data_IF_821012155886
#
_entry.id   IF_821012155886
#
_cell.length_a   1.000
_cell.length_b   1.000
_cell.length_c   1.000
_cell.angle_alpha   90.00
_cell.angle_beta   90.00
_cell.angle_gamma   90.00
#
_symmetry.space_group_name_H-M   'P 1'
#
loop_
_entity.id
_entity.type
_entity.pdbx_description
1 polymer ?
#
# COMPACT_ATOMS: atom_id res chain seq x y z
N UNK A 1 -6.61 -14.04 -4.80
CA UNK A 1 -7.72 -13.07 -5.75
C UNK A 1 -6.83 -11.97 -6.06
N UNK A 2 -6.99 -10.96 -6.47
CA UNK A 2 -6.41 -9.99 -7.72
C UNK A 2 -7.40 -9.33 -7.66
N UNK A 3 -7.80 -7.83 -7.84
CA UNK A 3 -8.05 -6.99 -8.28
C UNK A 3 -7.34 -5.91 -8.55
N UNK A 4 -7.49 -5.59 -10.20
CA UNK A 4 -6.41 -4.55 -10.91
C UNK A 4 -7.90 -3.55 -11.34
N UNK A 5 -7.41 -2.33 -11.09
CA UNK A 5 -8.40 -1.30 -11.61
C UNK A 5 -7.07 -0.18 -12.25
N UNK A 6 -7.71 0.02 -13.70
CA UNK A 6 -6.48 0.75 -14.69
C UNK A 6 -7.24 2.28 -14.09
N UNK A 7 -6.68 3.37 -14.13
CA UNK A 7 -7.08 4.35 -14.28
C UNK A 7 -8.21 4.80 -12.81
N UNK A 8 -7.84 4.47 -11.88
CA UNK A 8 -8.28 4.74 -10.47
C UNK A 8 -8.15 5.96 -10.35
N UNK A 9 -6.76 6.17 -10.06
CA UNK A 9 -6.11 8.22 -10.27
C UNK A 9 -6.15 8.23 -11.96
N UNK A 10 -6.64 9.51 -11.66
CA UNK A 10 -5.94 10.80 -13.09
C UNK A 10 -4.64 10.86 -13.41
N UNK A 11 -4.03 10.77 -14.19
CA UNK A 11 -2.44 11.58 -14.58
C UNK A 11 -2.35 12.67 -13.34
N UNK A 12 -3.54 14.27 -13.21
CA UNK A 12 -3.17 14.96 -12.83
C UNK A 12 -3.49 14.40 -11.54
N UNK A 13 -4.24 13.95 -10.29
CA UNK A 13 -3.95 13.46 -9.31
C UNK A 13 -2.61 12.87 -8.78
N UNK A 14 -2.44 11.35 -9.66
CA UNK A 14 -0.82 11.16 -9.48
C UNK A 14 0.17 12.01 -9.47
N UNK A 15 0.08 12.99 -10.29
CA UNK A 15 1.24 13.88 -10.27
C UNK A 15 0.93 14.89 -9.17
N UNK A 16 0.06 15.57 -8.90
CA UNK A 16 0.00 15.60 -7.19
C UNK A 16 0.42 15.44 -6.21
N UNK A 17 -0.01 14.01 -6.27
CA UNK A 17 0.65 13.15 -5.22
C UNK A 17 1.92 12.96 -4.50
N UNK A 18 2.94 12.83 -6.12
CA UNK A 18 3.78 12.94 -6.31
C UNK A 18 4.89 14.11 -5.85
N UNK A 19 4.44 15.02 -6.63
CA UNK A 19 4.97 16.76 -6.51
C UNK A 19 4.92 16.80 -4.68
N UNK A 20 3.98 16.48 -4.17
CA UNK A 20 3.53 17.19 -3.20
C UNK A 20 4.25 16.10 -1.95
N UNK A 21 4.61 15.00 -1.81
CA UNK A 21 5.06 13.87 -1.26
C UNK A 21 7.00 13.79 -1.46
N UNK A 22 7.22 14.57 -2.73
CA UNK A 22 8.13 14.51 -2.57
C UNK A 22 9.35 15.03 -2.39
N UNK A 23 8.72 16.45 -1.31
CA UNK A 23 8.90 17.44 -0.79
C UNK A 23 9.75 16.97 1.12
N UNK A 24 9.45 16.05 1.26
CA UNK A 24 9.60 15.10 2.30
C UNK A 24 10.24 14.00 2.14
N UNK A 25 10.67 13.58 1.32
CA UNK A 25 10.89 12.40 1.17
C UNK A 25 12.86 12.25 1.73
N UNK A 26 13.15 12.84 1.26
CA UNK A 26 14.68 13.35 1.40
C UNK A 26 14.81 13.79 3.17
N UNK A 27 13.80 14.04 3.45
CA UNK A 27 13.58 14.72 4.91
C UNK A 27 13.11 13.84 5.86
N UNK A 28 12.01 13.00 5.45
CA UNK A 28 11.67 11.56 6.42
C UNK A 28 12.84 10.41 5.94
N UNK A 29 14.41 10.48 6.89
CA UNK A 29 15.17 9.13 6.73
C UNK A 29 14.35 8.24 7.24
N UNK A 30 13.09 7.48 6.55
CA UNK A 30 12.83 6.20 7.08
C UNK A 30 13.45 5.08 6.87
N UNK A 31 14.11 4.77 8.11
CA UNK A 31 15.73 3.38 7.96
C UNK A 31 14.85 2.39 7.37
N UNK A 32 15.56 1.94 6.59
CA UNK A 32 15.58 0.81 5.94
C UNK A 32 14.59 -0.25 6.46
N UNK A 33 13.48 -0.49 6.34
CA UNK A 33 12.52 -1.19 6.81
C UNK A 33 12.70 -2.56 6.49
N UNK A 34 12.96 -4.01 7.25
CA UNK A 34 13.63 -4.84 7.07
C UNK A 34 13.33 -5.64 5.99
N UNK A 35 11.94 -4.95 4.99
CA UNK A 35 11.44 -5.69 3.81
C UNK A 35 11.71 -4.91 2.51
N UNK A 36 12.38 -3.82 2.76
CA UNK A 36 12.75 -2.74 1.55
C UNK A 36 13.82 -1.66 0.94
N UNK A 37 13.98 -1.57 0.17
CA UNK A 37 15.19 -0.39 -0.31
C UNK A 37 14.60 0.93 -1.23
N UNK A 38 14.26 2.03 -0.53
CA UNK A 38 13.53 3.23 -0.92
C UNK A 38 13.13 4.14 0.42
N UNK A 39 12.46 5.26 -0.30
CA UNK A 39 12.43 6.11 0.46
C UNK A 39 10.91 6.00 0.81
N UNK A 40 10.27 6.38 2.37
CA UNK A 40 9.03 6.21 1.76
C UNK A 40 8.71 8.01 3.17
N UNK A 41 7.14 8.44 2.67
CA UNK A 41 6.73 9.44 3.57
C UNK A 41 5.63 8.71 4.12
N UNK A 42 4.79 9.18 4.89
CA UNK A 42 3.44 8.52 5.75
C UNK A 42 2.65 9.59 5.86
N UNK A 43 1.96 9.97 4.89
CA UNK A 43 1.39 11.16 4.86
C UNK A 43 0.14 11.86 5.98
N UNK A 44 -0.59 11.22 6.92
CA UNK A 44 -0.82 11.49 8.00
C UNK A 44 0.30 12.11 8.86
N UNK A 45 1.28 12.11 8.92
CA UNK A 45 2.44 12.78 9.49
C UNK A 45 3.16 14.19 9.61
N UNK A 46 2.33 14.28 8.55
CA UNK A 46 2.73 15.51 7.95
C UNK A 46 1.71 16.59 7.12
N UNK A 47 1.14 17.66 8.42
CA UNK A 47 0.40 18.69 8.28
C UNK A 47 -0.42 19.50 6.99
N UNK A 48 1.17 19.34 6.29
CA UNK A 48 0.70 20.19 4.56
C UNK A 48 0.03 18.94 3.75
N UNK A 49 0.48 17.75 3.98
CA UNK A 49 -0.45 16.81 3.71
C UNK A 49 -1.74 16.27 3.82
N UNK A 50 -2.31 16.97 4.55
CA UNK A 50 -3.72 16.60 5.49
C UNK A 50 -4.72 16.76 4.37
N UNK A 51 -4.87 17.61 3.35
CA UNK A 51 -5.90 17.48 2.66
C UNK A 51 -6.01 16.38 1.62
N UNK A 52 -4.64 16.01 1.71
CA UNK A 52 -4.07 15.02 0.39
C UNK A 52 -4.89 13.31 1.23
N UNK A 53 -4.37 13.31 2.29
CA UNK A 53 -4.75 12.17 2.81
C UNK A 53 -6.29 12.06 2.98
N UNK A 54 -7.17 13.25 2.98
CA UNK A 54 -8.48 13.22 2.87
C UNK A 54 -9.13 13.35 1.37
N UNK A 55 -8.37 13.88 0.70
CA UNK A 55 -8.86 13.20 -0.87
C UNK A 55 -8.73 11.84 -1.30
N UNK A 56 -7.79 11.28 -0.75
CA UNK A 56 -7.17 9.92 -1.16
C UNK A 56 -8.48 9.10 -0.67
N UNK A 57 -8.15 9.38 0.74
CA UNK A 57 -9.31 8.48 1.25
C UNK A 57 -10.49 8.74 1.17
N UNK A 58 -11.55 9.64 0.55
CA UNK A 58 -12.50 9.74 0.24
C UNK A 58 -12.62 8.87 -0.78
N UNK A 59 -11.88 8.99 -2.01
CA UNK A 59 -11.85 8.30 -3.19
C UNK A 59 -11.96 6.64 -2.80
N UNK A 60 -10.60 6.17 -1.91
CA UNK A 60 -10.28 4.69 -1.66
C UNK A 60 -11.80 4.46 -0.98
N UNK A 61 -12.45 5.03 -0.15
CA UNK A 61 -13.58 4.66 1.00
C UNK A 61 -14.61 4.35 0.22
N UNK A 62 -15.18 5.54 -1.07
CA UNK A 62 -16.12 5.32 -2.24
C UNK A 62 -15.99 3.81 -2.61
N UNK A 63 -14.56 3.43 -3.34
CA UNK A 63 -14.24 2.34 -3.59
C UNK A 63 -14.56 1.05 -3.32
N UNK A 64 -14.34 1.33 -1.79
CA UNK A 64 -14.04 0.11 -0.85
C UNK A 64 -15.45 -0.13 -0.15
N UNK A 65 -16.81 0.77 -0.28
CA UNK A 65 -17.75 0.85 0.28
C UNK A 65 -19.00 0.01 -1.14
N UNK A 66 -18.40 0.38 -1.85
CA UNK A 66 -19.07 0.22 -3.58
C UNK A 66 -18.49 -1.38 -4.00
N UNK A 67 -17.36 -2.03 -4.41
CA UNK A 67 -16.51 -3.09 -4.51
C UNK A 67 -15.96 -3.74 -4.03
N UNK A 68 -15.33 -3.33 -3.19
CA UNK A 68 -14.23 -4.54 -2.97
C UNK A 68 -14.65 -5.11 -1.34
N UNK A 69 -15.40 -4.71 -0.71
CA UNK A 69 -16.21 -5.63 -0.26
C UNK A 69 -17.09 -7.04 -0.84
N UNK A 70 -17.36 -6.92 -1.83
CA UNK A 70 -18.45 -7.38 -2.54
C UNK A 70 -17.37 -8.84 -3.79
N UNK A 71 -16.24 -8.12 -4.26
CA UNK A 71 -15.12 -8.84 -4.76
C UNK A 71 -14.52 -9.80 -3.89
N UNK A 72 -14.07 -9.41 -2.53
CA UNK A 72 -12.98 -9.99 -2.14
C UNK A 72 -13.95 -10.66 -0.56
N UNK A 73 -15.40 -10.67 -0.09
CA UNK A 73 -16.39 -11.37 0.53
C UNK A 73 -16.18 -10.85 1.91
N UNK A 74 -15.56 -9.82 1.81
CA UNK A 74 -15.23 -9.20 3.00
C UNK A 74 -16.45 -9.24 3.95
N UNK A 75 -17.38 -9.87 5.02
CA UNK A 75 -18.03 -9.69 5.45
C UNK A 75 -17.94 -9.35 6.46
N UNK A 76 -17.72 -7.90 6.56
CA UNK A 76 -18.08 -7.20 7.76
C UNK A 76 -19.46 -6.28 7.64
N UNK A 77 -20.21 -5.81 8.91
CA UNK A 77 -21.35 -5.18 9.36
C UNK A 77 -20.78 -4.02 8.57
N UNK A 78 -20.21 -3.94 7.42
CA UNK A 78 -19.97 -2.25 6.75
C UNK A 78 -19.11 -1.33 7.46
N UNK A 79 -19.13 -1.35 9.01
CA UNK A 79 -18.48 0.04 9.59
C UNK A 79 -17.12 -0.33 10.60
N UNK A 80 -16.22 -1.50 10.46
CA UNK A 80 -15.45 -2.00 10.95
C UNK A 80 -14.38 -1.77 10.51
N UNK A 81 -14.75 -1.76 8.96
CA UNK A 81 -12.88 -1.21 7.90
C UNK A 81 -12.65 -0.16 8.32
N UNK A 82 -10.90 -0.02 8.35
CA UNK A 82 -10.65 1.36 8.17
C UNK A 82 -9.34 1.03 7.40
N UNK A 83 -8.82 2.29 6.47
CA UNK A 83 -7.42 2.11 6.25
C UNK A 83 -6.55 2.25 7.85
N UNK A 84 -5.50 1.96 7.61
CA UNK A 84 -3.81 2.50 8.38
C UNK A 84 -3.64 3.61 8.12
N UNK A 85 -3.81 4.82 7.35
CA UNK A 85 -3.39 5.68 6.65
C UNK A 85 -2.65 5.43 5.37
N UNK A 86 -2.20 6.36 4.64
CA UNK A 86 -1.37 6.21 3.41
C UNK A 86 0.04 6.56 3.77
N UNK A 87 0.42 5.79 3.04
CA UNK A 87 2.00 6.00 2.50
C UNK A 87 2.54 5.53 1.39
N UNK A 88 3.14 7.15 0.90
CA UNK A 88 3.92 7.24 -0.14
C UNK A 88 5.26 6.85 -0.27
N UNK A 89 5.52 5.38 -1.40
CA UNK A 89 7.06 5.42 -1.66
C UNK A 89 7.62 5.24 -2.82
N UNK A 90 8.76 6.01 -3.01
CA UNK A 90 9.79 5.83 -4.18
C UNK A 90 11.01 4.83 -3.91
N UNK A 91 11.05 4.06 -4.91
CA UNK A 91 12.02 3.26 -5.47
C UNK A 91 12.57 3.72 -6.76
N UNK A 92 13.80 4.30 -6.70
CA UNK A 92 15.15 4.74 -7.53
C UNK A 92 15.41 3.06 -7.90
N UNK A 93 16.21 3.75 -9.56
CA UNK A 93 17.11 2.77 -9.97
C UNK A 93 18.04 1.64 -9.16
N UNK A 94 17.41 0.74 -8.89
CA UNK A 94 18.60 -0.38 -8.25
C UNK A 94 17.64 -0.74 -6.37
N UNK A 95 17.03 0.09 -6.34
CA UNK A 95 15.99 -0.17 -5.31
C UNK A 95 14.81 -1.45 -5.21
N UNK A 96 15.06 -2.40 -4.11
CA UNK A 96 14.45 -3.20 -3.95
C UNK A 96 13.36 -3.17 -2.81
N UNK A 97 12.03 -3.86 -3.45
CA UNK A 97 10.77 -4.23 -2.27
C UNK A 97 11.14 -6.05 -2.12
N UNK A 98 11.90 -6.80 -0.83
CA UNK A 98 12.27 -7.88 -0.76
C UNK A 98 11.15 -8.57 -0.51
N UNK A 99 11.03 -10.19 -1.05
CA UNK A 99 9.72 -10.84 -0.73
C UNK A 99 9.41 -11.04 0.54
N UNK A 100 8.03 -10.64 0.64
CA UNK A 100 7.29 -10.35 1.62
C UNK A 100 5.62 -10.73 1.56
N UNK A 101 5.15 -11.24 2.65
CA UNK A 101 3.77 -10.63 2.88
C UNK A 101 3.73 -9.98 3.57
N UNK A 102 2.20 -8.96 3.80
CA UNK A 102 1.61 -8.03 4.21
C UNK A 102 0.65 -8.25 5.37
N UNK A 103 0.92 -9.53 5.70
CA UNK A 103 -0.11 -10.50 6.45
C UNK A 103 -0.38 -9.83 8.49
N UNK A 104 0.71 -9.25 8.63
CA UNK A 104 0.61 -9.38 10.06
C UNK A 104 1.46 -7.86 10.22
N UNK A 105 0.45 -6.94 10.73
CA UNK A 105 1.09 -5.71 11.31
C UNK A 105 1.12 -6.06 12.90
N UNK A 106 2.46 -6.61 13.00
CA UNK A 106 2.70 -5.98 14.55
C UNK A 106 3.34 -4.98 15.22
N UNK A 107 2.87 -3.84 15.12
CA UNK A 107 3.83 -2.34 16.08
C UNK A 107 4.14 -3.11 17.57
N UNK A 108 5.59 -2.82 17.60
CA UNK A 108 6.31 -4.06 18.78
C UNK A 108 5.29 -3.51 20.07
N UNK A 109 5.27 -2.33 20.04
CA UNK A 109 4.64 -1.34 20.99
C UNK A 109 2.74 -2.04 21.51
N UNK A 110 2.14 -2.32 20.64
CA UNK A 110 0.92 -2.87 20.50
C UNK A 110 0.69 -4.27 21.00
N UNK A 111 -0.33 -4.08 22.53
CA UNK A 111 -0.37 -4.99 23.04
C UNK A 111 -1.97 -5.85 22.42
N UNK A 112 -2.93 -4.99 21.48
CA UNK A 112 -3.79 -4.99 21.06
C UNK A 112 -3.41 -4.50 19.51
N UNK A 113 -3.93 -5.24 18.38
CA UNK A 113 -3.55 -4.93 16.91
C UNK A 113 -4.98 -5.59 16.07
N UNK A 114 -4.93 -5.25 15.05
CA UNK A 114 -6.15 -5.43 13.90
C UNK A 114 -5.37 -6.10 13.11
N UNK A 115 -6.07 -7.07 12.05
CA UNK A 115 -5.57 -7.93 11.30
C UNK A 115 -6.05 -7.55 9.93
N UNK A 116 -4.67 -6.62 9.28
CA UNK A 116 -4.84 -6.45 7.58
C UNK A 116 -5.62 -7.59 6.98
N UNK A 117 -6.67 -7.11 6.03
CA UNK A 117 -7.43 -7.65 5.74
C UNK A 117 -7.38 -7.67 4.07
N UNK A 118 -6.96 -6.80 3.41
CA UNK A 118 -6.55 -5.97 2.19
C UNK A 118 -5.31 -5.18 2.17
N UNK A 119 -4.53 -5.62 1.38
CA UNK A 119 -3.55 -4.59 0.48
C UNK A 119 -3.86 -3.47 -0.46
N UNK A 120 -3.58 -2.51 -0.29
CA UNK A 120 -3.93 -1.58 -1.48
C UNK A 120 -2.72 -0.74 -1.86
N UNK A 121 -2.52 -1.34 -3.30
CA UNK A 121 -1.28 -0.15 -3.88
C UNK A 121 -1.52 0.18 -5.21
N UNK A 122 -1.73 1.72 -5.23
CA UNK A 122 -1.72 2.31 -6.69
C UNK A 122 -0.78 3.18 -6.99
N UNK A 123 -0.45 2.50 -8.10
CA UNK A 123 1.13 3.26 -9.28
C UNK A 123 1.15 4.32 -9.74
N UNK A 124 1.86 5.32 -9.41
CA UNK A 124 1.75 6.90 -9.64
C UNK A 124 2.48 7.07 -10.56
N UNK A 125 3.19 6.29 -10.86
CA UNK A 125 4.09 6.29 -12.15
C UNK A 125 4.26 4.55 -12.92
N UNK A 126 4.24 5.28 -14.32
CA UNK A 126 4.22 4.02 -15.45
C UNK A 126 6.13 3.87 -15.47
N UNK A 127 6.42 2.54 -15.25
CA UNK A 127 7.53 1.93 -15.14
C UNK A 127 8.04 0.28 -15.41
N UNK A 128 8.26 0.07 -16.74
CA UNK A 128 8.38 -1.11 -17.54
C UNK A 128 9.31 -2.62 -17.13
N UNK A 129 10.18 -1.84 -15.94
CA UNK A 129 10.46 -2.46 -15.32
C UNK A 129 10.71 -3.04 -13.51
N UNK A 130 9.79 -2.33 -13.42
CA UNK A 130 9.24 -2.56 -11.66
C UNK A 130 8.13 -3.10 -11.68
N UNK A 131 8.07 -4.43 -11.93
CA UNK A 131 6.44 -5.06 -11.88
C UNK A 131 6.05 -5.54 -10.62
N UNK A 132 5.56 -5.29 -10.07
CA UNK A 132 4.96 -6.68 -8.46
C UNK A 132 5.02 -7.51 -9.19
N UNK A 133 5.50 -8.72 -8.17
CA UNK A 133 5.81 -10.00 -8.84
C UNK A 133 5.13 -10.83 -8.05
N UNK A 134 4.25 -11.53 -7.98
CA UNK A 134 3.26 -12.47 -7.03
C UNK A 134 4.33 -14.33 -7.23
N UNK A 135 5.25 -14.67 -6.95
CA UNK A 135 5.63 -15.65 -7.39
C UNK A 135 4.86 -17.07 -7.21
N UNK A 136 4.05 -17.39 -5.97
CA UNK A 136 3.11 -18.16 -5.90
C UNK A 136 1.97 -18.31 -6.56
N UNK A 137 1.95 -17.50 -7.59
CA UNK A 137 0.83 -16.88 -8.67
C UNK A 137 0.97 -17.02 -10.11
N UNK A 138 2.89 -17.21 -10.12
CA UNK A 138 2.84 -16.99 -11.45
C UNK A 138 2.51 -15.71 -12.37
N UNK A 139 2.49 -14.67 -11.42
CA UNK A 139 1.77 -13.30 -11.99
C UNK A 139 3.26 -11.97 -11.79
N UNK A 140 3.04 -11.78 -12.60
CA UNK A 140 3.71 -9.99 -12.62
C UNK A 140 2.84 -9.18 -13.07
N UNK A 141 2.21 -8.05 -11.91
CA UNK A 141 1.62 -6.72 -12.06
C UNK A 141 2.46 -5.78 -12.79
N UNK A 142 2.15 -5.52 -13.84
CA UNK A 142 2.85 -3.78 -14.50
C UNK A 142 2.55 -2.52 -13.63
N UNK A 143 4.05 -2.14 -13.79
CA UNK A 143 3.64 -0.78 -13.32
C UNK A 143 3.14 0.26 -13.79
N UNK A 144 1.90 0.37 -13.90
CA UNK A 144 1.24 1.54 -14.90
C UNK A 144 0.47 2.65 -14.04
N UNK A 145 0.70 4.10 -14.39
CA UNK A 145 0.15 5.21 -13.63
C UNK A 145 -1.32 5.29 -13.69
N UNK A 146 -1.67 5.57 -12.12
CA UNK A 146 -3.06 5.47 -11.74
C UNK A 146 -4.23 4.06 -11.88
N UNK A 147 -3.20 2.83 -11.76
CA UNK A 147 -3.52 1.59 -11.30
C UNK A 147 -3.81 1.05 -9.28
N UNK A 148 -4.70 0.78 -9.49
CA UNK A 148 -4.93 0.32 -8.32
C UNK A 148 -4.73 -1.54 -8.48
N UNK A 149 -4.51 -1.43 -7.78
CA UNK A 149 -4.45 -3.15 -7.07
C UNK A 149 -4.44 -3.56 -5.79
N UNK A 150 -5.33 -4.46 -5.59
CA UNK A 150 -5.55 -4.88 -4.48
C UNK A 150 -5.73 -6.36 -4.45
N UNK A 151 -5.20 -6.77 -3.28
CA UNK A 151 -4.40 -8.32 -2.95
C UNK A 151 -5.21 -8.61 -1.53
N UNK A 152 -5.10 -10.11 -1.32
CA UNK A 152 -5.11 -10.38 0.38
C UNK A 152 -3.63 -10.66 0.98
N UNK A 153 -3.50 -9.64 2.06
CA UNK A 153 -2.60 -9.51 2.76
C UNK A 153 -1.82 -11.31 3.33
N UNK A 154 -2.39 -12.63 2.58
CA UNK A 154 -1.64 -13.64 3.74
C UNK A 154 -0.49 -13.80 2.74
N UNK A 155 0.05 -15.20 3.69
CA UNK A 155 1.58 -15.57 3.35
C UNK A 155 1.50 -16.43 1.52
N UNK A 156 0.41 -16.72 0.87
CA UNK A 156 0.23 -17.17 -0.15
C UNK A 156 0.05 -15.99 -1.39
N UNK A 157 0.25 -14.96 -1.27
CA UNK A 157 0.53 -13.28 -1.79
C UNK A 157 2.15 -12.94 -1.66
N UNK A 158 3.31 -13.71 -1.16
CA UNK A 158 3.92 -13.21 -0.89
C UNK A 158 4.10 -12.57 -2.59
N UNK A 159 4.86 -11.61 -2.09
CA UNK A 159 5.25 -10.25 -3.58
C UNK A 159 6.82 -9.97 -2.99
N UNK A 160 7.29 -9.81 -4.46
CA UNK A 160 8.62 -8.50 -4.23
C UNK A 160 8.72 -8.00 -5.67
N UNK A 161 9.48 -6.83 -5.90
CA UNK A 161 9.74 -5.71 -6.60
C UNK A 161 11.25 -5.33 -6.86
N UNK A 162 11.82 -5.82 -8.02
CA UNK A 162 12.95 -5.41 -8.59
C UNK A 162 13.17 -3.67 -9.29
N UNK A 163 13.12 -2.03 -9.03
CA UNK A 163 13.27 -1.40 -9.82
C UNK A 163 15.02 -1.35 -10.80
N UNK A 164 14.59 -2.41 -11.98
CA UNK A 164 15.72 -2.04 -12.58
C UNK A 164 16.06 -0.65 -13.84
N UNK A 165 14.90 0.21 -14.05
CA UNK A 165 14.86 1.12 -14.59
C UNK A 165 15.31 1.71 -14.35
N UNK A 166 15.87 2.88 -15.15
CA UNK A 166 16.15 4.68 -14.64
C UNK A 166 15.23 5.46 -14.28
N UNK A 167 14.01 4.93 -14.14
CA UNK A 167 13.26 6.11 -13.74
C UNK A 167 12.90 5.65 -12.54
N UNK A 168 12.31 6.43 -11.26
CA UNK A 168 11.18 6.19 -10.05
C UNK A 168 10.51 5.42 -10.43
N UNK A 169 9.91 4.38 -9.63
CA UNK A 169 8.61 3.63 -9.18
C UNK A 169 8.09 4.31 -7.92
N UNK A 170 6.85 5.31 -7.97
CA UNK A 170 6.33 5.81 -7.17
C UNK A 170 5.00 5.12 -7.06
N UNK A 171 4.51 4.47 -6.16
CA UNK A 171 3.68 4.06 -5.42
C UNK A 171 2.91 4.59 -3.98
N UNK A 172 1.19 4.52 -4.00
CA UNK A 172 0.64 4.79 -2.60
C UNK A 172 0.47 3.64 -2.21
N UNK A 173 0.37 3.32 -0.64
CA UNK A 173 0.34 1.79 -0.24
C UNK A 173 -0.82 2.10 0.86
N UNK A 174 -1.52 1.36 1.23
CA UNK A 174 -1.98 1.32 2.67
C UNK A 174 -2.97 -0.08 2.46
N UNK A 175 -3.09 -0.30 3.83
CA UNK A 175 -4.16 -1.91 4.32
C UNK A 175 -5.35 -1.57 5.06
N UNK A 176 -6.16 -2.54 4.21
CA UNK A 176 -7.84 -2.44 5.34
C UNK A 176 -7.39 -3.38 6.99
N UNK A 177 -7.46 -2.97 7.80
CA UNK A 177 -7.96 -3.53 8.71
C UNK A 177 -9.27 -4.01 9.46
N UNK A 178 -9.68 -4.91 10.21
CA UNK A 178 -11.15 -5.28 10.24
C UNK A 178 -11.18 -4.87 11.91
N UNK A 179 -11.48 -4.04 12.59
CA UNK A 179 -11.56 -3.65 13.99
C UNK A 179 -12.48 -4.59 14.44
N UNK A 180 -13.45 -5.51 13.99
CA UNK A 180 -14.09 -6.39 14.80
C UNK A 180 -13.10 -7.24 15.29
N UNK A 181 -12.01 -8.31 14.84
CA UNK A 181 -10.85 -8.72 15.08
C UNK A 181 -10.12 -8.16 16.04
N UNK A 182 -10.36 -7.89 17.49
CA UNK A 182 -9.20 -8.17 18.01
C UNK A 182 -7.99 -8.95 18.22
N UNK A 183 -6.70 -8.76 17.80
CA UNK A 183 -5.66 -10.03 18.15
C UNK A 183 -4.66 -9.36 19.28
N UNK A 184 -4.23 -10.47 20.14
CA UNK A 184 -3.27 -9.88 21.39
C UNK A 184 -2.42 -10.38 21.57
N UNK A 185 -1.30 -10.07 21.90
CA UNK A 185 0.62 -10.99 21.78
C UNK A 185 0.44 -11.95 22.78
N UNK A 186 0.56 -13.44 22.40
CA UNK A 186 0.37 -14.34 23.33
C UNK A 186 2.04 -13.88 24.04
N UNK A 187 2.31 -13.58 25.06
CA UNK A 187 3.78 -13.11 26.04
C UNK A 187 4.13 -14.42 26.17
N UNK A 188 5.23 -14.92 25.48
CA UNK A 188 5.72 -16.08 25.66
C UNK A 188 6.38 -15.78 26.72
N UNK A 189 6.16 -16.53 28.15
CA UNK A 189 6.74 -16.65 29.22
C UNK A 189 8.12 -17.31 29.30
#
# INVERSE_FOLDING_TARGET
MFLEINNFLNEKSCNEIIERCSVFIDKDKVGSEYNRQGNSVIIKDHKELTDLDKKIFDRINLFIANRLIYNFNLVSGGSSMRDTGYSFHRYKKGDQLYTHSDGVFSNEKDEIFYPRVLALVVNLTTNDNADLIFPRHNKAIKSEKGKLIAFLPHNCYEHYMNNNSNKNRDVLVTWLVDETIKCTRVKNG
#
